data_IF_802233963795
#
_entry.id   IF_802233963795
#
_cell.length_a   1.000
_cell.length_b   1.000
_cell.length_c   1.000
_cell.angle_alpha   90.00
_cell.angle_beta   90.00
_cell.angle_gamma   90.00
#
_symmetry.space_group_name_H-M   'P 1'
#
loop_
_entity.id
_entity.type
_entity.pdbx_description
1 polymer ?
#
# COMPACT_ATOMS: atom_id res chain seq x y z
N UNK A 1 -2.86 1.87 4.04
CA UNK A 1 -1.97 2.32 2.96
C UNK A 1 -1.41 1.21 2.46
N UNK A 2 -0.80 0.92 1.14
CA UNK A 2 -0.45 -0.56 0.85
C UNK A 2 0.96 -0.85 1.55
N UNK A 3 1.34 -2.20 0.93
CA UNK A 3 2.90 -2.59 0.62
C UNK A 3 3.11 -2.40 -0.77
N UNK A 4 3.05 -0.78 -1.40
CA UNK A 4 3.72 -0.90 -2.65
C UNK A 4 5.00 -1.15 -2.98
N UNK A 5 6.26 -1.20 -2.13
CA UNK A 5 7.15 -1.09 -2.28
C UNK A 5 7.40 -2.71 -2.25
N UNK A 6 6.56 -3.78 -0.91
CA UNK A 6 6.86 -5.11 -1.11
C UNK A 6 6.48 -5.96 -1.79
N UNK A 7 5.41 -5.55 -3.01
CA UNK A 7 5.18 -6.08 -4.08
C UNK A 7 5.86 -6.64 -4.77
N UNK A 8 7.41 -5.95 -5.25
CA UNK A 8 7.99 -6.36 -6.54
C UNK A 8 9.69 -6.16 -5.50
N UNK A 9 9.96 -5.54 -5.25
CA UNK A 9 11.11 -5.60 -4.22
C UNK A 9 12.24 -6.63 -4.57
N UNK A 10 11.83 -7.96 -5.06
CA UNK A 10 13.00 -8.38 -4.91
C UNK A 10 13.96 -8.03 -5.97
N UNK A 11 13.53 -7.26 -7.07
CA UNK A 11 14.35 -6.86 -7.77
C UNK A 11 15.28 -5.70 -7.45
N UNK A 12 14.39 -4.28 -6.47
CA UNK A 12 14.56 -3.29 -6.00
C UNK A 12 15.14 -3.37 -4.70
N UNK A 13 16.31 -2.79 -4.13
CA UNK A 13 16.04 -2.44 -2.53
C UNK A 13 16.21 -1.51 -2.41
N UNK A 14 15.36 -0.10 -2.94
CA UNK A 14 15.28 1.10 -2.69
C UNK A 14 14.04 1.70 -3.43
N UNK A 15 13.66 2.55 -2.50
CA UNK A 15 12.11 2.96 -2.89
C UNK A 15 12.31 3.66 -4.09
N UNK A 16 11.14 4.28 -5.02
CA UNK A 16 11.29 4.90 -5.99
C UNK A 16 11.12 6.05 -4.89
N UNK A 17 12.27 7.45 -5.55
CA UNK A 17 12.60 8.30 -5.13
C UNK A 17 11.32 9.26 -4.61
N UNK A 18 10.30 9.43 -4.86
CA UNK A 18 9.03 10.23 -3.91
C UNK A 18 8.66 9.71 -3.50
N UNK A 19 8.52 8.34 -3.09
CA UNK A 19 7.59 7.74 -2.57
C UNK A 19 7.85 8.71 -0.63
N UNK A 20 9.01 8.41 -0.07
CA UNK A 20 8.96 8.58 0.57
C UNK A 20 8.34 10.19 1.36
N UNK A 21 8.90 11.36 0.21
CA UNK A 21 7.99 12.43 0.27
C UNK A 21 6.75 12.30 0.04
N UNK A 22 6.00 11.18 -0.89
CA UNK A 22 4.83 11.14 -0.85
C UNK A 22 4.12 11.01 1.31
N UNK A 23 4.71 9.92 1.27
CA UNK A 23 4.39 9.71 2.92
C UNK A 23 4.36 10.86 3.76
N UNK A 24 5.32 11.29 3.47
CA UNK A 24 5.59 12.58 4.52
C UNK A 24 4.30 13.62 4.61
N UNK A 25 4.57 13.91 3.03
CA UNK A 25 3.15 15.20 2.75
C UNK A 25 1.66 14.75 3.67
N UNK A 26 1.90 13.44 3.17
CA UNK A 26 0.02 13.02 4.09
C UNK A 26 0.21 13.00 5.52
N UNK A 27 1.37 12.52 5.63
CA UNK A 27 1.71 12.52 7.77
C UNK A 27 1.37 14.18 7.90
N UNK A 28 2.13 15.10 6.98
CA UNK A 28 1.69 16.38 7.68
C UNK A 28 0.42 16.64 7.36
N UNK A 29 -0.46 16.07 6.53
CA UNK A 29 -2.21 16.39 6.37
C UNK A 29 -3.04 16.07 7.70
N UNK A 30 -1.77 14.86 8.78
CA UNK A 30 -3.15 14.20 9.48
C UNK A 30 -3.12 12.69 9.45
N UNK A 31 -2.28 11.87 8.07
CA UNK A 31 -2.98 10.83 7.99
C UNK A 31 -1.93 9.72 7.83
N UNK A 32 -2.50 9.11 8.11
CA UNK A 32 -1.65 8.01 9.22
C UNK A 32 -1.34 6.59 7.99
N UNK A 33 -0.02 6.55 8.21
CA UNK A 33 0.18 5.45 6.87
C UNK A 33 0.74 4.16 7.30
N UNK A 34 0.51 3.03 6.90
CA UNK A 34 1.03 1.73 7.11
C UNK A 34 1.43 1.18 5.84
N UNK A 35 1.87 -0.27 6.03
CA UNK A 35 2.45 -1.18 5.16
C UNK A 35 1.60 -2.70 4.99
N UNK A 36 1.72 -3.11 4.25
CA UNK A 36 1.32 -4.74 4.02
C UNK A 36 2.34 -5.13 2.76
N UNK A 37 2.34 -6.43 3.28
CA UNK A 37 3.34 -6.98 2.75
C UNK A 37 3.04 -8.91 2.70
N UNK A 38 3.12 -9.27 1.41
CA UNK A 38 3.37 -10.79 1.60
C UNK A 38 4.44 -11.59 1.28
N UNK A 39 5.86 -10.38 1.77
CA UNK A 39 6.93 -10.88 2.23
C UNK A 39 6.92 -11.21 3.63
N UNK A 40 7.85 -12.03 3.63
CA UNK A 40 7.98 -12.28 5.68
C UNK A 40 8.59 -11.12 6.38
N UNK A 41 7.13 -11.34 7.21
CA UNK A 41 7.50 -10.07 8.44
C UNK A 41 8.61 -9.70 8.92
N UNK A 42 9.33 -10.32 9.22
CA UNK A 42 10.53 -9.92 9.78
C UNK A 42 11.67 -9.02 8.81
N UNK A 43 11.23 -9.66 7.17
CA UNK A 43 12.06 -8.75 6.08
C UNK A 43 11.39 -7.16 5.80
N UNK A 44 10.03 -7.33 5.91
CA UNK A 44 9.18 -6.12 5.70
C UNK A 44 9.66 -5.17 7.13
N UNK A 45 9.74 -6.13 8.16
CA UNK A 45 10.40 -4.75 9.41
C UNK A 45 11.66 -4.13 8.95
N UNK A 46 12.79 -4.91 8.59
CA UNK A 46 14.32 -4.53 8.26
C UNK A 46 13.59 -3.49 6.96
N UNK A 47 13.13 -3.54 6.14
CA UNK A 47 13.20 -2.94 4.49
C UNK A 47 12.12 -1.37 5.44
N UNK A 48 11.80 -1.97 5.92
CA UNK A 48 10.81 -0.57 6.54
C UNK A 48 11.62 0.45 7.17
N UNK A 49 12.34 0.34 8.20
CA UNK A 49 13.16 0.58 9.11
C UNK A 49 14.68 1.39 7.88
N UNK A 50 14.55 0.38 7.29
CA UNK A 50 15.93 0.72 6.29
C UNK A 50 15.69 1.76 5.43
N UNK A 51 14.17 1.97 5.13
CA UNK A 51 13.88 2.84 3.53
C UNK A 51 13.30 3.77 3.87
N UNK A 52 12.56 3.48 4.97
CA UNK A 52 11.41 4.43 5.34
C UNK A 52 11.14 4.97 6.73
N UNK A 53 12.83 5.27 6.96
CA UNK A 53 12.25 5.66 8.97
C UNK A 53 11.55 6.07 9.27
N UNK A 54 10.81 5.58 10.34
CA UNK A 54 10.39 6.35 11.27
C UNK A 54 8.90 6.67 10.37
N UNK A 55 8.22 6.39 9.21
CA UNK A 55 7.42 7.27 8.22
C UNK A 55 6.34 6.54 8.18
N UNK A 56 6.27 4.70 8.78
CA UNK A 56 5.18 4.16 8.93
C UNK A 56 4.75 3.74 10.41
N UNK A 57 3.24 4.17 10.82
CA UNK A 57 3.03 3.78 11.71
C UNK A 57 2.85 2.22 12.18
N UNK A 58 2.36 1.40 10.73
CA UNK A 58 2.24 -0.16 11.26
C UNK A 58 3.25 -0.49 9.89
N UNK A 59 4.05 -1.34 10.25
CA UNK A 59 4.55 -2.50 8.95
C UNK A 59 4.06 -3.95 9.64
N UNK A 60 3.38 -4.68 8.33
CA UNK A 60 3.26 -5.85 8.49
C UNK A 60 3.53 -6.79 7.22
N UNK A 61 4.44 -7.64 7.48
CA UNK A 61 4.90 -9.15 6.44
C UNK A 61 3.38 -9.97 6.58
N UNK A 62 4.23 -11.22 6.11
CA UNK A 62 3.54 -12.82 6.24
C UNK A 62 4.15 -13.51 7.98
N UNK A 63 3.28 -13.86 8.36
CA UNK A 63 3.28 -14.82 9.47
C UNK A 63 2.45 -15.16 9.33
N UNK A 64 2.74 -17.00 10.15
CA UNK A 64 1.65 -18.52 10.20
C UNK A 64 0.36 -18.29 10.02
N UNK A 65 0.23 -17.03 11.45
CA UNK A 65 -1.48 -16.97 11.94
C UNK A 65 -1.97 -15.81 11.10
N UNK A 66 -1.36 -15.75 9.88
CA UNK A 66 -2.60 -14.24 9.11
C UNK A 66 -2.58 -14.76 7.54
N UNK A 67 -3.84 -14.63 6.90
CA UNK A 67 -4.03 -15.04 5.83
C UNK A 67 -3.11 -13.74 4.88
N UNK A 68 -2.65 -13.86 3.98
CA UNK A 68 -2.32 -13.09 2.81
C UNK A 68 -3.04 -12.88 1.56
N UNK A 69 -2.24 -11.43 1.50
CA UNK A 69 -3.02 -10.61 -0.17
C UNK A 69 -3.09 -12.21 -1.29
N UNK A 70 -4.06 -12.01 -1.58
CA UNK A 70 -5.62 -10.99 -1.62
C UNK A 70 -6.65 -11.41 -0.90
N UNK A 71 -6.28 -11.80 0.25
CA UNK A 71 -6.97 -11.84 1.71
C UNK A 71 -6.62 -10.75 1.99
N UNK A 72 -7.75 -9.96 2.34
CA UNK A 72 -8.09 -8.63 3.32
C UNK A 72 -7.34 -8.70 4.75
N UNK A 73 -7.21 -9.85 5.48
CA UNK A 73 -6.96 -9.35 6.78
C UNK A 73 -6.03 -8.73 7.35
N UNK A 74 -4.78 -8.86 6.52
CA UNK A 74 -3.86 -8.05 6.72
C UNK A 74 -4.01 -6.34 7.08
N UNK A 75 -4.79 -6.14 5.91
CA UNK A 75 -4.99 -4.70 5.83
C UNK A 75 -6.06 -4.42 6.61
N UNK A 76 -7.33 -5.44 7.22
CA UNK A 76 -8.45 -5.36 8.57
C UNK A 76 -7.87 -5.15 9.94
N UNK A 77 -6.83 -6.20 9.83
CA UNK A 77 -5.76 -5.63 11.15
C UNK A 77 -5.30 -4.71 11.28
N UNK A 78 -4.70 -4.19 10.31
CA UNK A 78 -4.19 -2.49 10.62
C UNK A 78 -5.19 -1.79 11.06
N UNK A 79 -6.48 -1.63 10.35
CA UNK A 79 -7.49 -0.94 10.85
C UNK A 79 -8.35 -1.07 11.78
N UNK A 80 -8.19 -2.32 12.64
CA UNK A 80 -8.34 -2.42 13.98
C UNK A 80 -7.04 -2.18 14.86
N UNK A 81 -5.70 -2.11 14.54
CA UNK A 81 -5.46 -1.48 15.50
C UNK A 81 -5.40 -0.10 15.66
N UNK A 82 -5.58 0.65 14.42
CA UNK A 82 -5.77 1.74 14.11
C UNK A 82 -6.99 2.48 14.38
N UNK A 83 -8.11 1.73 14.73
CA UNK A 83 -9.20 2.31 15.34
C UNK A 83 -9.78 2.58 14.46
N UNK A 84 -9.68 2.23 12.82
CA UNK A 84 -10.56 2.76 11.68
C UNK A 84 -11.47 1.79 11.25
N UNK A 85 -11.83 2.42 10.31
CA UNK A 85 -13.65 1.65 9.38
C UNK A 85 -12.34 1.50 8.12
N UNK A 86 -12.75 0.12 7.58
CA UNK A 86 -12.71 -0.30 6.12
C UNK A 86 -12.70 0.98 5.14
N UNK A 87 -13.47 1.27 5.44
CA UNK A 87 -13.66 2.39 4.54
C UNK A 87 -13.46 3.92 4.38
N UNK A 88 -12.49 3.95 5.62
CA UNK A 88 -11.54 4.97 5.88
C UNK A 88 -10.21 4.77 4.85
N UNK A 89 -9.99 3.53 4.80
CA UNK A 89 -8.11 3.34 4.29
C UNK A 89 -8.55 3.31 2.74
N UNK A 90 -7.62 4.22 2.58
CA UNK A 90 -7.08 4.41 1.23
C UNK A 90 -6.36 3.47 1.20
N UNK A 91 -6.32 2.09 0.15
CA UNK A 91 -5.77 1.40 -0.30
C UNK A 91 -4.71 1.35 -1.67
N UNK A 92 -3.50 1.40 -1.53
CA UNK A 92 -2.64 1.52 -2.36
C UNK A 92 -1.84 0.51 -2.63
N UNK A 93 -1.54 0.15 -4.80
CA UNK A 93 -1.46 -1.27 -4.56
C UNK A 93 -0.97 -0.79 -6.25
N UNK A 94 0.02 -2.07 -6.77
CA UNK A 94 1.02 -2.08 -8.02
C UNK A 94 0.71 -3.02 -8.97
N UNK A 95 -0.24 -3.73 -8.42
CA UNK A 95 -0.60 -5.41 -9.06
C UNK A 95 -1.86 -6.07 -9.00
N UNK A 96 -2.44 -6.89 -9.98
CA UNK A 96 -3.83 -7.84 -9.88
C UNK A 96 -3.87 -8.19 -8.23
N UNK A 97 -3.36 -8.64 -7.67
CA UNK A 97 -3.14 -8.75 -6.23
C UNK A 97 -3.63 -7.74 -5.31
N UNK A 98 -3.50 -6.60 -5.43
CA UNK A 98 -3.84 -5.61 -4.42
C UNK A 98 -5.69 -4.85 -4.85
N UNK A 99 -5.60 -4.91 -6.45
CA UNK A 99 -6.51 -4.51 -6.89
C UNK A 99 -7.87 -5.48 -6.00
N UNK A 100 -7.29 -7.38 -6.40
CA UNK A 100 -8.55 -8.16 -5.51
C UNK A 100 -8.55 -7.78 -4.11
N UNK A 101 -7.53 -7.38 -3.79
CA UNK A 101 -7.28 -6.97 -2.04
C UNK A 101 -8.35 -5.96 -1.82
N UNK A 102 -8.13 -4.92 -2.68
CA UNK A 102 -9.20 -3.79 -2.25
C UNK A 102 -10.86 -4.24 -2.25
N UNK A 103 -10.99 -4.79 -3.49
CA UNK A 103 -12.39 -5.14 -3.60
C UNK A 103 -13.00 -6.61 -2.34
N UNK A 104 -11.77 -7.48 -2.13
CA UNK A 104 -12.44 -8.19 -1.31
C UNK A 104 -12.64 -7.92 0.22
N UNK A 105 -11.84 -6.48 0.48
CA UNK A 105 -11.52 -5.46 1.87
C UNK A 105 -13.14 -4.63 1.75
N UNK A 106 -13.37 -4.44 0.83
CA UNK A 106 -14.19 -3.20 0.53
C UNK A 106 -13.39 -1.93 0.35
N UNK A 107 -12.26 -1.76 0.44
CA UNK A 107 -11.35 -0.62 1.18
C UNK A 107 -11.59 0.44 -0.57
N UNK A 108 -11.52 1.79 -0.68
CA UNK A 108 -11.54 2.78 -1.32
C UNK A 108 -9.89 2.37 -2.04
N UNK A 109 -9.67 2.07 -3.38
CA UNK A 109 -8.67 1.88 -4.05
C UNK A 109 -7.85 2.49 -4.77
N UNK A 110 -6.85 2.98 -5.29
CA UNK A 110 -6.08 3.51 -5.85
C UNK A 110 -4.80 2.71 -6.36
N UNK A 111 -4.54 2.52 -7.85
CA UNK A 111 -3.64 1.79 -8.63
C UNK A 111 -2.80 2.58 -8.65
N UNK A 112 -1.01 2.05 -8.91
CA UNK A 112 0.00 3.25 -9.17
C UNK A 112 0.41 2.05 -10.47
N UNK A 113 0.53 2.98 -11.90
CA UNK A 113 1.41 2.50 -12.98
C UNK A 113 2.54 2.81 -12.96
N UNK A 114 3.41 3.15 -12.07
CA UNK A 114 4.99 3.40 -11.98
C UNK A 114 5.65 2.29 -11.20
N UNK A 115 4.63 0.84 -10.90
CA UNK A 115 5.54 -0.03 -10.15
C UNK A 115 5.11 -1.12 -10.97
N UNK A 116 4.58 -2.26 -10.51
CA UNK A 116 5.03 -4.04 -11.28
C UNK A 116 4.61 -3.85 -12.91
N UNK A 117 2.84 -3.49 -12.36
CA UNK A 117 2.46 -3.55 -13.67
C UNK A 117 2.10 -2.00 -14.68
N UNK A 118 1.60 -2.04 -15.73
CA UNK A 118 1.33 -1.14 -16.52
C UNK A 118 -0.10 -0.89 -16.11
N UNK A 119 -0.68 0.42 -16.42
CA UNK A 119 -1.88 1.28 -16.29
C UNK A 119 -2.89 0.70 -17.15
N UNK A 120 -2.59 0.14 -18.09
CA UNK A 120 -3.10 -0.70 -19.19
C UNK A 120 -3.43 -2.08 -18.62
N UNK A 121 -2.53 -2.68 -17.94
CA UNK A 121 -2.37 -4.07 -17.36
C UNK A 121 -3.67 -3.48 -16.28
N UNK A 122 -3.58 -2.54 -15.74
CA UNK A 122 -4.18 -2.61 -14.29
C UNK A 122 -5.85 -2.16 -14.41
N UNK A 123 -6.13 -1.73 -15.67
CA UNK A 123 -7.13 -1.01 -16.09
C UNK A 123 -7.92 -2.29 -16.41
N UNK A 124 -7.41 -3.67 -17.00
CA UNK A 124 -7.72 -4.11 -17.54
C UNK A 124 -8.23 -5.64 -16.45
N UNK A 125 -7.65 -5.25 -15.33
CA UNK A 125 -7.91 -6.04 -14.21
C UNK A 125 -8.78 -5.60 -13.34
N UNK A 126 -9.54 -4.56 -13.93
CA UNK A 126 -10.31 -3.71 -12.83
C UNK A 126 -10.21 -2.64 -11.95
N UNK A 127 -9.55 -2.15 -12.28
CA UNK A 127 -8.37 -0.92 -11.34
C UNK A 127 -9.69 0.10 -11.65
N UNK A 128 -9.81 0.95 -10.92
CA UNK A 128 -11.39 1.95 -10.89
C UNK A 128 -10.56 3.29 -10.64
N UNK A 129 -9.72 3.65 -10.04
CA UNK A 129 -8.69 4.48 -9.76
C UNK A 129 -7.19 4.27 -9.99
N UNK A 130 -6.32 4.95 -11.08
CA UNK A 130 -5.41 4.78 -11.76
C UNK A 130 -4.43 6.10 -11.52
N UNK A 131 -3.24 6.16 -10.89
CA UNK A 131 -2.01 7.06 -10.63
C UNK A 131 -1.70 7.20 -11.23
N UNK A 132 -0.88 7.70 -12.27
CA UNK A 132 0.65 7.86 -12.85
C UNK A 132 1.68 8.59 -12.48
N UNK A 133 1.63 9.19 -11.21
CA UNK A 133 2.62 9.99 -10.94
C UNK A 133 2.63 9.74 -9.15
N UNK A 134 3.07 10.37 -8.80
CA UNK A 134 3.72 10.52 -7.35
C UNK A 134 2.44 11.52 -6.90
N UNK A 135 2.42 12.78 -7.73
CA UNK A 135 1.48 13.92 -7.48
C UNK A 135 0.44 13.67 -7.66
N UNK A 136 0.07 13.41 -8.68
CA UNK A 136 -1.15 12.41 -9.34
C UNK A 136 -1.64 11.69 -7.92
N UNK A 137 -1.24 10.67 -7.32
CA UNK A 137 -1.63 9.70 -6.29
C UNK A 137 -1.70 10.38 -4.87
N UNK A 138 -1.35 11.49 -4.64
CA UNK A 138 -1.40 12.66 -3.69
C UNK A 138 -2.93 13.25 -4.03
N UNK A 139 -3.43 14.08 -5.13
CA UNK A 139 -4.18 14.59 -5.70
C UNK A 139 -5.32 13.59 -5.12
N UNK A 140 -5.05 12.56 -5.82
CA UNK A 140 -6.50 11.25 -5.55
C UNK A 140 -6.61 10.46 -4.40
N UNK A 141 -5.73 10.76 -3.48
CA UNK A 141 -5.53 10.26 -2.08
C UNK A 141 -6.84 11.41 -1.17
N UNK A 142 -6.29 12.56 -1.56
CA UNK A 142 -6.99 14.08 -0.80
C UNK A 142 -8.30 14.24 -0.81
N UNK A 143 -8.60 13.83 -2.38
CA UNK A 143 -10.06 13.90 -2.80
C UNK A 143 -10.71 13.13 -2.53
N UNK A 144 -10.72 11.92 -1.54
CA UNK A 144 -12.06 10.58 -1.39
C UNK A 144 -12.02 10.95 0.13
#
# INVERSE_FOLDING_TARGET
>A
FTSYYGSHNQIKTNPYSDIPEVIRTLRKKGIRCAVASNKDDNHVQILSEKLFPGLFDISIGRNPEMAIKPDPEMILSIARRLGIKAKEIVYIGDSEVDIMTGKKGGFPSISVAWGFRTGEFLKNHGAERIAFSPDELIKMILSL
#
